data_IF_418919698124
#
_entry.id   IF_418919698124
#
_cell.length_a   1.000
_cell.length_b   1.000
_cell.length_c   1.000
_cell.angle_alpha   90.00
_cell.angle_beta   90.00
_cell.angle_gamma   90.00
#
_symmetry.space_group_name_H-M   'P 1'
#
loop_
_entity.id
_entity.type
_entity.pdbx_description
1 polymer ?
#
# COMPACT_ATOMS: atom_id res chain seq x y z
N UNK A 1 -6.37 -2.02 32.82
CA UNK A 1 -6.33 -2.21 32.22
C UNK A 1 -5.73 -2.22 31.35
N UNK A 2 -4.98 -1.67 30.83
CA UNK A 2 -5.14 -0.93 29.52
C UNK A 2 -4.92 -1.82 28.46
N UNK A 3 -4.89 -3.24 28.31
CA UNK A 3 -4.62 -3.67 27.44
C UNK A 3 -5.65 -3.52 26.34
N UNK A 4 -6.69 -2.89 26.24
CA UNK A 4 -7.74 -2.73 25.80
C UNK A 4 -7.61 -1.46 24.34
N UNK A 5 -6.77 -1.04 24.30
CA UNK A 5 -6.12 -0.65 23.00
C UNK A 5 -4.51 -1.22 22.43
N UNK A 6 -3.86 -2.17 23.20
CA UNK A 6 -2.99 -2.67 22.65
C UNK A 6 -3.49 -4.22 22.13
N UNK A 7 -3.02 -4.35 20.92
CA UNK A 7 -3.28 -5.57 19.99
C UNK A 7 -2.26 -6.31 20.75
N UNK A 8 -2.69 -7.69 20.29
CA UNK A 8 -1.77 -8.93 20.66
C UNK A 8 -1.15 -9.12 19.55
N UNK A 9 -0.36 -10.01 19.66
CA UNK A 9 0.37 -10.26 19.14
C UNK A 9 -0.35 -11.42 18.09
N UNK A 10 -0.98 -12.14 18.39
CA UNK A 10 -1.69 -12.91 17.78
C UNK A 10 -2.94 -12.14 16.65
N UNK A 11 -3.55 -10.84 17.51
CA UNK A 11 -4.67 -10.18 16.80
C UNK A 11 -3.75 -9.15 15.67
N UNK A 12 -2.57 -9.04 15.66
CA UNK A 12 -1.73 -8.35 14.73
C UNK A 12 -1.47 -9.35 13.68
N UNK A 13 -1.08 -10.38 14.02
CA UNK A 13 -0.55 -11.94 13.04
C UNK A 13 -2.04 -12.20 12.36
N UNK A 14 -3.24 -12.09 13.07
CA UNK A 14 -4.63 -12.36 12.46
C UNK A 14 -4.98 -11.09 11.13
N UNK A 15 -4.67 -9.76 11.81
CA UNK A 15 -5.09 -8.92 10.92
C UNK A 15 -3.84 -8.71 9.25
N UNK A 16 -2.75 -8.88 9.58
CA UNK A 16 -1.63 -9.29 8.22
C UNK A 16 -1.78 -10.46 7.82
N UNK A 17 -2.78 -11.29 8.03
CA UNK A 17 -3.18 -12.62 7.70
C UNK A 17 -4.10 -12.47 6.45
N UNK A 18 -5.12 -11.74 7.54
CA UNK A 18 -6.55 -11.05 6.61
C UNK A 18 -5.63 -10.22 5.22
N UNK A 19 -5.30 -9.50 5.71
CA UNK A 19 -4.45 -8.61 4.32
C UNK A 19 -3.85 -9.30 3.83
N UNK A 20 -3.30 -10.15 3.48
CA UNK A 20 -2.27 -11.13 2.30
C UNK A 20 -3.50 -11.79 1.77
N UNK A 21 -4.74 -12.59 2.60
CA UNK A 21 -5.44 -13.02 1.85
C UNK A 21 -6.72 -12.52 0.99
N UNK A 22 -6.44 -11.46 1.42
CA UNK A 22 -7.29 -9.80 0.10
C UNK A 22 -6.51 -9.87 -0.94
N UNK A 23 -5.62 -9.72 -0.72
CA UNK A 23 -4.20 -9.42 -1.92
C UNK A 23 -4.54 -10.79 -2.84
N UNK A 24 -4.26 -11.99 -2.00
CA UNK A 24 -3.71 -13.05 -3.07
C UNK A 24 -5.56 -13.27 -3.79
N UNK A 25 -6.89 -12.93 -3.12
CA UNK A 25 -7.88 -13.09 -4.07
C UNK A 25 -8.19 -12.33 -4.97
N UNK A 26 -7.64 -11.33 -4.51
CA UNK A 26 -7.81 -10.23 -6.01
C UNK A 26 -7.08 -10.50 -7.05
N UNK A 27 -5.69 -10.49 -6.85
CA UNK A 27 -4.88 -10.88 -7.82
C UNK A 27 -5.14 -12.10 -8.35
N UNK A 28 -6.12 -13.05 -7.65
CA UNK A 28 -6.04 -14.32 -8.40
C UNK A 28 -7.64 -14.36 -9.28
N UNK A 29 -8.30 -13.65 -9.24
CA UNK A 29 -9.51 -13.10 -9.56
C UNK A 29 -9.20 -12.39 -10.63
N UNK A 30 -8.38 -11.31 -10.17
CA UNK A 30 -7.89 -10.44 -11.60
C UNK A 30 -7.14 -11.29 -12.81
N UNK A 31 -6.43 -12.65 -12.58
CA UNK A 31 -6.30 -13.66 -13.38
C UNK A 31 -4.53 -13.51 -13.37
N UNK A 32 -4.32 -13.08 -12.37
CA UNK A 32 -2.52 -12.83 -12.43
C UNK A 32 -2.14 -14.16 -11.29
N UNK A 33 -2.93 -14.98 -10.53
CA UNK A 33 -2.48 -15.76 -9.96
C UNK A 33 -2.27 -15.42 -8.58
N UNK A 34 -1.26 -16.34 -8.22
CA UNK A 34 -0.89 -15.93 -6.17
C UNK A 34 0.08 -14.60 -6.31
N UNK A 35 -0.16 -13.83 -6.25
CA UNK A 35 0.96 -12.48 -6.73
C UNK A 35 0.58 -12.20 -4.92
N UNK A 36 1.62 -11.31 -4.26
CA UNK A 36 1.73 -10.34 -3.27
C UNK A 36 1.72 -8.91 -3.88
N UNK A 37 1.24 -8.08 -3.26
CA UNK A 37 1.61 -6.82 -3.67
C UNK A 37 2.41 -6.21 -4.04
N UNK A 38 3.75 -6.55 -3.82
CA UNK A 38 4.94 -5.90 -3.76
C UNK A 38 5.45 -6.83 -5.44
N UNK A 39 4.43 -7.86 -5.58
CA UNK A 39 5.09 -9.29 -6.67
C UNK A 39 4.24 -8.32 -7.79
N UNK A 40 3.14 -7.87 -7.56
CA UNK A 40 2.14 -6.86 -8.41
C UNK A 40 3.21 -6.07 -10.00
N UNK A 41 3.41 -6.06 -11.09
CA UNK A 41 3.84 -5.73 -11.94
C UNK A 41 3.63 -3.85 -11.66
N UNK A 42 4.36 -2.76 -11.86
CA UNK A 42 3.68 -1.96 -11.37
C UNK A 42 3.19 -1.13 -12.69
N UNK A 43 3.24 -1.57 -13.86
CA UNK A 43 2.76 -1.39 -14.70
C UNK A 43 1.35 -1.47 -14.64
N UNK A 44 1.00 -2.49 -14.82
CA UNK A 44 -0.53 -3.01 -14.26
C UNK A 44 -1.19 -2.65 -13.21
N UNK A 45 0.08 -2.04 -12.39
CA UNK A 45 -1.31 -1.46 -11.21
C UNK A 45 -1.51 -0.07 -10.93
N UNK A 46 -0.79 0.61 -12.15
CA UNK A 46 -1.06 1.86 -12.30
C UNK A 46 -2.19 2.37 -13.36
N UNK A 47 -2.14 1.11 -14.41
CA UNK A 47 -3.07 1.69 -15.26
C UNK A 47 -4.44 0.90 -14.94
N UNK A 48 -4.34 -0.32 -14.28
CA UNK A 48 -5.78 -1.27 -14.05
C UNK A 48 -6.09 -1.60 -12.46
N UNK A 49 -5.37 -0.95 -11.73
CA UNK A 49 -5.26 -0.93 -10.19
C UNK A 49 -4.97 0.65 -9.35
N UNK A 50 -5.47 1.79 -10.17
CA UNK A 50 -4.99 2.80 -9.45
C UNK A 50 -5.08 2.78 -8.12
N UNK A 51 -4.87 3.75 -7.28
CA UNK A 51 -5.87 4.49 -6.05
C UNK A 51 -6.74 4.95 -6.74
N UNK A 52 -7.39 5.85 -5.50
CA UNK A 52 -8.94 6.49 -6.38
C UNK A 52 -8.02 7.68 -6.65
N UNK A 53 -8.94 8.91 -7.25
CA UNK A 53 -8.74 10.05 -7.63
C UNK A 53 -8.06 10.60 -7.44
N UNK A 54 -8.21 10.99 -5.91
CA UNK A 54 -7.60 12.03 -4.85
C UNK A 54 -6.19 11.19 -4.60
N UNK A 55 -5.86 10.05 -4.60
CA UNK A 55 -4.79 9.07 -4.28
C UNK A 55 -3.92 9.52 -5.55
N UNK A 56 -4.17 9.25 -6.22
CA UNK A 56 -3.38 9.20 -7.97
C UNK A 56 -2.71 10.77 -8.23
N UNK A 57 -3.92 11.51 -8.11
CA UNK A 57 -3.28 13.32 -8.23
C UNK A 57 -2.57 13.05 -7.45
N UNK A 58 -2.34 12.84 -5.82
CA UNK A 58 -1.46 13.18 -4.76
C UNK A 58 0.24 12.61 -5.55
N UNK A 59 -0.13 10.98 -5.77
CA UNK A 59 0.74 10.96 -6.78
C UNK A 59 2.03 11.28 -8.07
N UNK A 60 1.02 12.18 -8.81
CA UNK A 60 1.34 12.95 -9.45
C UNK A 60 1.81 13.80 -9.87
N UNK A 61 1.35 14.68 -8.45
CA UNK A 61 2.27 15.99 -7.77
C UNK A 61 3.27 15.48 -7.52
N UNK A 62 3.47 14.87 -6.88
CA UNK A 62 4.95 14.24 -6.33
C UNK A 62 5.68 13.85 -7.42
N UNK A 63 5.13 13.46 -8.50
CA UNK A 63 6.45 12.89 -9.55
C UNK A 63 6.38 14.57 -10.36
N UNK A 64 5.75 15.69 -10.45
CA UNK A 64 5.48 16.32 -10.97
C UNK A 64 6.70 17.36 -10.48
N UNK A 65 6.62 17.36 -9.12
CA UNK A 65 7.57 18.16 -8.78
C UNK A 65 9.04 17.94 -7.95
N UNK A 66 8.91 16.59 -8.43
CA UNK A 66 10.19 15.98 -8.58
C UNK A 66 10.93 15.43 -7.01
N UNK A 67 9.73 15.56 -6.13
CA UNK A 67 9.78 14.83 -5.18
C UNK A 67 10.01 13.12 -4.90
N UNK A 68 9.63 12.36 -5.98
CA UNK A 68 9.70 11.30 -6.20
C UNK A 68 9.99 10.90 -7.30
N UNK A 69 10.99 10.19 -7.62
CA UNK A 69 11.07 8.95 -8.79
C UNK A 69 9.60 8.31 -9.04
N UNK A 70 9.66 7.67 -10.27
CA UNK A 70 8.43 6.84 -11.38
C UNK A 70 8.66 5.62 -10.27
N UNK A 71 9.68 5.09 -9.92
CA UNK A 71 10.12 3.66 -9.10
C UNK A 71 9.81 4.10 -7.97
N UNK A 72 9.99 4.79 -7.07
CA UNK A 72 9.00 5.89 -5.58
C UNK A 72 8.08 5.36 -5.95
N UNK A 73 6.98 6.14 -6.87
CA UNK A 73 5.85 6.28 -7.03
C UNK A 73 5.20 4.88 -7.05
N UNK A 74 5.83 3.93 -7.91
CA UNK A 74 5.41 2.44 -8.06
C UNK A 74 5.70 1.85 -7.01
N UNK A 75 6.50 2.08 -5.85
CA UNK A 75 6.61 1.32 -4.83
C UNK A 75 5.83 2.13 -3.85
N UNK A 76 5.46 3.53 -3.85
CA UNK A 76 4.57 4.16 -2.86
C UNK A 76 2.82 3.38 -3.09
N UNK A 77 2.56 3.64 -4.38
CA UNK A 77 1.32 2.22 -4.81
C UNK A 77 1.39 1.01 -4.55
N UNK A 78 1.87 0.51 -4.81
CA UNK A 78 1.94 -0.56 -3.70
C UNK A 78 1.96 -1.00 -2.20
N UNK A 79 2.53 -0.03 -1.64
CA UNK A 79 2.56 0.03 -0.13
C UNK A 79 0.77 0.56 -0.01
N UNK A 80 0.78 1.35 -0.61
CA UNK A 80 -0.80 2.08 -0.28
C UNK A 80 -1.84 0.61 -0.34
N UNK A 81 -1.55 -0.10 -1.66
CA UNK A 81 -2.54 -1.48 -1.59
C UNK A 81 -2.28 -2.34 -0.26
N UNK A 82 -1.02 -2.11 0.11
CA UNK A 82 -0.67 -3.25 1.77
C UNK A 82 -1.85 -2.49 2.37
N UNK A 83 -1.38 -1.21 2.91
CA UNK A 83 -2.16 -0.37 3.78
C UNK A 83 -4.04 -0.64 3.84
N UNK A 84 -4.28 -0.16 2.54
CA UNK A 84 -5.75 -0.44 1.87
C UNK A 84 -6.44 -2.20 2.03
N UNK A 85 -5.38 -3.03 2.13
CA UNK A 85 -5.48 -4.59 2.51
C UNK A 85 -5.85 -4.59 4.03
N UNK A 86 -4.74 -3.85 4.75
CA UNK A 86 -5.07 -3.67 6.00
C UNK A 86 -6.16 -3.08 6.68
N UNK A 87 -6.86 -2.12 5.95
CA UNK A 87 -7.72 -1.55 6.64
C UNK A 87 -9.31 -2.27 5.66
N UNK A 88 -9.30 -3.24 5.21
CA UNK A 88 -10.03 -4.16 4.60
C UNK A 88 -10.85 -2.93 3.32
N UNK A 89 -10.43 -2.05 3.18
CA UNK A 89 -10.83 -1.14 2.36
C UNK A 89 -10.96 -2.06 0.80
N UNK A 90 -11.99 -1.34 -0.40
CA UNK A 90 -11.91 -1.75 -2.12
C UNK A 90 -10.80 -1.54 -2.71
N UNK A 91 -10.19 -0.02 -2.14
CA UNK A 91 -9.55 0.32 -3.09
C UNK A 91 -8.12 1.39 -2.18
N UNK A 92 -6.78 1.74 -2.65
CA UNK A 92 -6.34 2.77 -1.69
C UNK A 92 -6.96 4.01 -1.84
N UNK A 93 -7.29 4.50 -0.78
CA UNK A 93 -7.48 6.19 -1.12
C UNK A 93 -6.23 7.23 -0.98
N UNK A 94 -6.85 8.66 -0.70
CA UNK A 94 -5.90 9.65 -0.72
C UNK A 94 -4.91 9.55 0.82
N UNK A 95 -6.16 8.46 2.25
CA UNK A 95 -4.86 8.70 2.81
C UNK A 95 -4.07 7.30 2.84
N UNK A 96 -4.44 5.92 2.04
CA UNK A 96 -3.36 5.45 2.08
C UNK A 96 -1.94 5.59 1.47
N UNK A 97 -2.37 6.71 0.22
CA UNK A 97 -1.31 6.75 -0.56
C UNK A 97 -0.64 7.89 0.41
N UNK A 98 -1.20 8.87 1.19
CA UNK A 98 -0.20 10.18 1.49
C UNK A 98 0.27 9.26 3.05
N UNK A 99 -0.26 8.50 3.42
CA UNK A 99 0.63 7.33 4.45
C UNK A 99 1.84 6.63 4.00
N UNK A 100 1.73 6.27 2.60
CA UNK A 100 2.72 5.36 1.92
C UNK A 100 3.81 6.23 1.66
N UNK A 101 3.10 7.47 0.75
CA UNK A 101 4.46 8.60 0.66
C UNK A 101 5.59 9.01 2.17
N UNK A 102 4.50 8.97 2.85
CA UNK A 102 5.10 8.98 4.33
C UNK A 102 5.99 7.72 4.69
N UNK A 103 5.90 7.20 4.61
CA UNK A 103 6.64 5.71 5.08
C UNK A 103 7.73 5.67 4.07
N UNK A 104 7.75 6.59 2.58
CA UNK A 104 8.97 6.26 2.13
C UNK A 104 9.86 7.31 2.18
N UNK A 105 9.06 8.74 2.67
CA UNK A 105 9.92 9.77 3.21
C UNK A 105 10.93 9.36 4.41
N UNK A 106 10.10 8.22 5.00
CA UNK A 106 10.90 8.17 6.96
C UNK A 106 12.55 6.98 6.16
N UNK A 107 12.53 6.88 4.73
CA UNK A 107 13.64 6.05 4.60
C UNK A 107 14.76 6.73 5.03
N UNK A 108 15.31 7.88 5.35
CA UNK A 108 16.15 8.92 5.94
C UNK A 108 16.24 8.29 7.31
N UNK A 109 15.12 7.78 8.36
CA UNK A 109 15.22 7.85 9.64
C UNK A 109 15.44 6.55 9.65
N UNK A 110 14.88 5.47 8.35
CA UNK A 110 15.36 4.09 8.05
C UNK A 110 16.98 4.05 8.52
N UNK A 111 17.45 4.91 7.51
CA UNK A 111 19.27 5.02 7.27
C UNK A 111 19.55 5.31 8.56
N UNK A 112 19.16 6.05 9.64
CA UNK A 112 19.53 6.02 10.85
C UNK A 112 19.23 5.33 11.79
N UNK A 113 18.88 4.05 11.66
CA UNK A 113 18.44 3.15 12.36
C UNK A 113 19.44 2.17 11.98
#
# INVERSE_FOLDING_TARGET
MSDGYEESSSTIAQRVSEARERARFRWQKAGYGVQTNAAMNPHVLRREFPADSAGMALLTAYLGDGSISHRGADRALKMAWTLSDLDGAAIPDLGHVAQALELRDDRSLGALV
#
